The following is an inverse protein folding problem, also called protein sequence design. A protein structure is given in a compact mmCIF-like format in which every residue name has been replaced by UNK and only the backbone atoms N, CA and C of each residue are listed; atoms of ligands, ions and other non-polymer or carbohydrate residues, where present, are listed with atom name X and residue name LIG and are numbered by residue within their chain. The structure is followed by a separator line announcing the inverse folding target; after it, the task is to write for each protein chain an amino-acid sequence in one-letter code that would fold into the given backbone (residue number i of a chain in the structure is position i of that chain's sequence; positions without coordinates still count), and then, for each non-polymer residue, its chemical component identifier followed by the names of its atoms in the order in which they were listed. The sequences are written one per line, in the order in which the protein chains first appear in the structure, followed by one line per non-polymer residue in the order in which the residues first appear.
data_IF_271682756553
#
_entry.id   IF_271682756553
#
_cell.length_a   1.000
_cell.length_b   1.000
_cell.length_c   1.000
_cell.angle_alpha   90.00
_cell.angle_beta   90.00
_cell.angle_gamma   90.00
#
_symmetry.space_group_name_H-M   'P 1'
#
loop_
_entity.id
_entity.type
_entity.pdbx_description
1 polymer ?
#
# COMPACT_ATOMS: atom_id res chain seq x y z
N UNK A 1 -43.67 1.61 -49.59
CA UNK A 1 -43.75 2.70 -48.39
C UNK A 1 -42.46 2.40 -47.85
N UNK A 2 -41.49 3.18 -47.51
CA UNK A 2 -40.17 3.16 -47.29
C UNK A 2 -39.86 3.88 -45.93
N UNK A 3 -39.53 2.50 -44.99
CA UNK A 3 -39.65 3.30 -43.28
C UNK A 3 -38.62 3.49 -43.37
N UNK A 4 -38.57 4.83 -42.76
CA UNK A 4 -37.44 5.50 -42.35
C UNK A 4 -37.66 5.01 -41.21
N UNK A 5 -36.08 4.13 -40.65
CA UNK A 5 -35.79 3.68 -39.66
C UNK A 5 -34.67 4.93 -39.30
N UNK A 6 -35.17 5.88 -38.32
CA UNK A 6 -34.09 6.58 -37.87
C UNK A 6 -33.25 6.19 -36.39
N UNK A 7 -32.07 5.83 -36.80
CA UNK A 7 -31.17 5.45 -36.01
C UNK A 7 -30.87 6.54 -34.97
N UNK A 8 -31.34 6.48 -34.01
CA UNK A 8 -31.03 7.32 -32.51
C UNK A 8 -29.77 6.78 -32.29
N UNK A 9 -28.68 7.82 -32.90
CA UNK A 9 -27.13 7.92 -32.04
C UNK A 9 -27.47 7.86 -30.26
N UNK A 10 -27.46 7.26 -29.83
CA UNK A 10 -27.07 7.42 -28.24
C UNK A 10 -26.12 8.17 -28.46
N UNK A 11 -25.20 8.80 -27.98
CA UNK A 11 -24.59 9.98 -27.96
C UNK A 11 -24.15 8.93 -26.23
N UNK A 12 -22.72 8.53 -26.37
CA UNK A 12 -22.28 8.21 -25.10
C UNK A 12 -21.73 9.18 -23.89
N UNK A 13 -22.61 9.44 -23.36
CA UNK A 13 -22.19 10.70 -22.14
C UNK A 13 -20.87 10.33 -22.12
N UNK A 14 -19.91 11.15 -21.92
CA UNK A 14 -18.50 10.51 -21.41
C UNK A 14 -18.30 10.81 -19.76
N UNK A 15 -17.87 9.68 -19.55
CA UNK A 15 -17.68 9.25 -18.08
C UNK A 15 -17.29 11.12 -17.53
N UNK A 16 -17.57 10.77 -16.12
CA UNK A 16 -16.55 11.89 -15.19
C UNK A 16 -15.59 12.10 -15.27
N UNK A 17 -15.06 13.02 -15.38
CA UNK A 17 -13.39 12.75 -15.01
C UNK A 17 -13.51 12.67 -13.43
N UNK A 18 -13.14 12.05 -12.66
CA UNK A 18 -12.94 11.84 -11.30
C UNK A 18 -11.56 12.02 -10.91
N UNK A 19 -10.23 12.14 -11.62
CA UNK A 19 -9.29 12.67 -11.52
C UNK A 19 -8.62 13.89 -11.91
N UNK A 20 -8.16 14.87 -10.93
CA UNK A 20 -7.15 15.72 -11.74
C UNK A 20 -5.50 15.33 -11.49
N UNK A 21 -5.18 15.75 -12.63
CA UNK A 21 -3.81 15.23 -12.23
C UNK A 21 -2.96 16.82 -12.46
N UNK A 22 -1.45 16.94 -11.95
CA UNK A 22 -0.79 18.08 -12.04
C UNK A 22 1.01 17.37 -12.00
N UNK A 23 1.59 17.56 -12.97
CA UNK A 23 3.04 17.17 -12.89
C UNK A 23 3.82 18.40 -11.43
N UNK A 24 3.99 17.63 -10.63
CA UNK A 24 4.70 18.69 -9.64
C UNK A 24 6.29 18.62 -10.20
N UNK A 25 6.98 17.65 -10.68
CA UNK A 25 8.45 17.76 -11.25
C UNK A 25 8.57 16.99 -12.48
N UNK A 26 8.40 17.94 -13.46
CA UNK A 26 8.66 16.65 -14.83
C UNK A 26 9.48 15.92 -14.74
N UNK A 27 8.89 14.40 -15.05
CA UNK A 27 9.90 13.35 -15.28
C UNK A 27 10.20 12.64 -13.49
N UNK A 28 9.62 13.15 -12.83
CA UNK A 28 9.97 12.28 -11.37
C UNK A 28 8.98 12.47 -10.36
N UNK A 29 7.72 13.33 -10.64
CA UNK A 29 6.53 13.27 -9.51
C UNK A 29 5.80 13.70 -10.30
N UNK A 30 4.52 12.96 -10.24
CA UNK A 30 2.90 13.32 -10.31
C UNK A 30 2.25 13.25 -9.50
N UNK A 31 1.27 14.39 -8.79
CA UNK A 31 0.21 14.36 -8.20
C UNK A 31 -1.09 14.55 -8.68
N UNK A 32 -1.98 13.44 -7.95
CA UNK A 32 -3.72 13.55 -8.16
C UNK A 32 -3.84 13.73 -7.38
N UNK A 33 -5.51 14.60 -7.59
CA UNK A 33 -6.20 14.40 -6.52
C UNK A 33 -7.44 14.33 -7.13
N UNK A 34 -9.15 14.08 -6.24
CA UNK A 34 -10.38 13.88 -6.56
C UNK A 34 -11.08 15.14 -7.01
N UNK A 35 -11.08 15.32 -8.24
CA UNK A 35 -12.30 16.18 -8.60
C UNK A 35 -13.60 16.93 -8.21
N UNK A 36 -14.17 15.43 -7.76
CA UNK A 36 -15.89 15.04 -7.30
C UNK A 36 -15.97 15.22 -6.40
N UNK A 37 -15.12 14.75 -5.22
CA UNK A 37 -15.39 14.66 -3.85
C UNK A 37 -15.76 15.89 -3.38
N UNK A 38 -16.83 15.83 -2.30
CA UNK A 38 -17.01 17.32 -1.80
C UNK A 38 -16.01 17.65 -1.59
N UNK A 39 -16.09 18.74 -1.28
CA UNK A 39 -14.36 20.04 -1.02
C UNK A 39 -13.73 19.79 -0.03
N UNK A 40 -13.95 19.11 1.22
CA UNK A 40 -13.54 18.68 2.85
C UNK A 40 -13.76 17.24 3.10
N UNK A 41 -14.38 16.33 1.89
CA UNK A 41 -14.08 14.80 2.57
C UNK A 41 -12.74 14.20 2.75
N UNK A 42 -12.42 13.53 3.81
CA UNK A 42 -11.31 12.75 4.22
C UNK A 42 -11.56 11.52 3.27
N UNK A 43 -10.26 11.27 3.37
CA UNK A 43 -10.40 9.81 2.62
C UNK A 43 -11.00 8.61 3.53
N UNK A 44 -11.33 8.77 4.44
CA UNK A 44 -12.27 7.91 5.44
C UNK A 44 -13.39 7.99 4.99
N UNK A 45 -13.74 9.54 4.97
CA UNK A 45 -15.49 9.82 4.83
C UNK A 45 -15.98 9.37 2.92
N UNK A 46 -14.77 9.77 2.28
CA UNK A 46 -14.88 9.14 0.82
C UNK A 46 -15.15 7.95 0.73
N UNK A 47 -14.03 7.08 1.06
CA UNK A 47 -14.36 5.31 1.04
C UNK A 47 -15.60 4.80 2.00
N UNK A 48 -16.01 5.09 2.65
CA UNK A 48 -17.20 4.69 3.70
C UNK A 48 -18.39 4.98 2.90
N UNK A 49 -18.44 6.39 3.05
CA UNK A 49 -19.69 7.20 2.35
C UNK A 49 -20.47 7.38 0.84
N UNK A 50 -19.14 6.78 0.07
CA UNK A 50 -19.42 6.81 -1.60
C UNK A 50 -19.98 5.72 -1.72
N UNK A 51 -20.67 5.58 -3.15
CA UNK A 51 -21.07 4.01 -3.58
C UNK A 51 -19.85 3.60 -3.90
N UNK A 52 -19.72 1.90 -3.71
CA UNK A 52 -18.37 1.28 -3.90
C UNK A 52 -17.92 1.66 -5.42
N UNK A 53 -19.02 1.67 -5.96
CA UNK A 53 -18.35 1.81 -7.33
C UNK A 53 -17.97 3.01 -8.02
N UNK A 54 -17.98 4.29 -7.43
CA UNK A 54 -17.35 5.44 -7.40
C UNK A 54 -15.89 5.77 -6.76
N UNK A 55 -15.60 4.87 -5.73
CA UNK A 55 -14.50 4.46 -5.04
C UNK A 55 -13.30 3.89 -5.91
N UNK A 56 -14.24 2.84 -6.76
CA UNK A 56 -13.35 2.02 -7.92
C UNK A 56 -13.40 2.53 -8.89
N UNK A 57 -14.19 3.92 -9.35
CA UNK A 57 -13.75 4.52 -10.82
C UNK A 57 -12.55 5.55 -10.29
N UNK A 58 -13.12 5.85 -9.54
CA UNK A 58 -11.66 7.05 -8.82
C UNK A 58 -10.45 6.58 -8.66
N UNK A 59 -10.36 5.18 -8.23
CA UNK A 59 -8.69 4.49 -8.22
C UNK A 59 -8.63 4.24 -9.72
N UNK A 60 -9.80 3.12 -10.52
CA UNK A 60 -9.66 2.96 -11.64
C UNK A 60 -8.82 4.10 -12.80
N UNK A 61 -9.68 5.55 -12.78
CA UNK A 61 -9.20 6.62 -13.29
C UNK A 61 -7.87 6.75 -13.42
N UNK A 62 -7.34 6.94 -11.93
CA UNK A 62 -5.85 7.47 -11.28
C UNK A 62 -4.96 6.40 -11.86
N UNK A 63 -5.32 4.67 -11.66
CA UNK A 63 -4.09 3.45 -12.39
C UNK A 63 -4.53 3.87 -13.27
N UNK A 64 -5.10 3.91 -14.36
CA UNK A 64 -5.64 4.22 -15.85
C UNK A 64 -4.21 5.32 -15.97
N UNK A 65 -4.41 6.96 -15.49
CA UNK A 65 -3.94 7.43 -15.81
C UNK A 65 -1.79 7.40 -15.83
N UNK A 66 -2.06 6.54 -15.17
CA UNK A 66 -0.43 6.33 -14.44
C UNK A 66 0.02 5.00 -15.13
N UNK A 67 -0.75 4.07 -15.54
CA UNK A 67 -0.13 3.14 -16.14
C UNK A 67 -0.05 3.13 -17.70
N UNK A 68 -1.49 3.67 -17.85
CA UNK A 68 -1.59 3.48 -19.47
C UNK A 68 -1.62 4.97 -20.03
N UNK A 69 -1.75 5.85 -19.75
CA UNK A 69 -1.80 7.16 -20.70
C UNK A 69 -0.18 7.83 -20.17
N UNK A 70 0.38 7.36 -19.41
CA UNK A 70 1.63 8.12 -18.84
C UNK A 70 2.38 6.86 -18.82
N UNK A 71 2.43 5.66 -18.85
CA UNK A 71 3.14 4.70 -19.33
C UNK A 71 4.80 4.55 -18.03
N UNK A 72 3.94 4.75 -16.56
CA UNK A 72 4.53 4.93 -15.67
C UNK A 72 4.48 3.40 -14.97
N UNK A 73 5.17 2.47 -15.11
CA UNK A 73 5.30 0.90 -14.89
C UNK A 73 6.22 0.82 -13.31
N UNK A 74 6.86 1.56 -13.31
CA UNK A 74 7.67 1.92 -12.12
C UNK A 74 7.38 2.95 -10.86
N UNK A 75 6.59 2.90 -10.35
CA UNK A 75 6.80 3.66 -8.71
C UNK A 75 6.33 3.79 -7.53
N UNK A 76 6.69 4.54 -6.67
CA UNK A 76 6.29 4.71 -5.35
C UNK A 76 4.91 5.85 -5.28
N UNK A 77 3.34 4.69 -5.14
CA UNK A 77 2.32 5.79 -5.16
C UNK A 77 2.40 5.66 -3.77
N UNK A 78 2.10 6.99 -2.99
CA UNK A 78 1.83 7.21 -1.62
C UNK A 78 0.42 8.61 -1.96
N UNK A 79 -0.65 8.02 -1.22
CA UNK A 79 -1.71 8.35 -0.87
C UNK A 79 -1.32 9.56 0.67
N UNK A 80 -1.89 10.25 0.88
CA UNK A 80 -1.73 11.31 1.88
C UNK A 80 -2.97 12.19 2.32
N UNK A 81 -3.37 12.89 3.73
CA UNK A 81 -4.17 13.74 3.94
C UNK A 81 -3.71 14.65 3.50
N UNK A 82 -4.66 16.16 2.87
CA UNK A 82 -4.77 16.82 2.55
C UNK A 82 -5.72 18.07 2.64
N UNK A 83 -5.22 19.12 3.52
CA UNK A 83 -6.24 19.91 3.87
C UNK A 83 -7.18 20.33 3.20
N UNK A 84 -6.60 21.02 2.10
CA UNK A 84 -7.76 21.54 0.79
C UNK A 84 -8.21 20.60 -0.34
N UNK A 85 -7.82 19.60 -0.27
CA UNK A 85 -8.72 18.65 -1.30
C UNK A 85 -8.93 17.04 0.03
N UNK A 86 -9.13 17.03 0.68
CA UNK A 86 -9.19 16.03 1.81
C UNK A 86 -8.34 14.96 2.12
N UNK A 87 -7.40 14.85 0.41
CA UNK A 87 -6.59 13.09 0.53
C UNK A 87 -6.04 13.68 -0.96
N UNK A 88 -4.28 13.57 -1.23
CA UNK A 88 -3.80 13.53 -2.47
C UNK A 88 -3.21 12.16 -2.55
N UNK A 89 -2.51 12.05 -3.86
CA UNK A 89 -2.01 10.75 -4.88
C UNK A 89 -0.86 11.50 -4.55
N UNK A 90 0.17 10.79 -4.38
CA UNK A 90 1.64 11.65 -4.94
C UNK A 90 2.01 10.29 -5.60
N UNK A 91 2.56 10.46 -6.84
CA UNK A 91 3.13 8.85 -7.52
C UNK A 91 5.11 9.93 -7.97
N UNK A 92 5.83 9.09 -7.07
CA UNK A 92 7.61 9.22 -7.52
C UNK A 92 7.90 8.19 -8.55
N UNK A 93 8.78 8.43 -9.20
CA UNK A 93 9.30 7.64 -10.30
C UNK A 93 10.39 8.07 -10.88
N UNK A 94 11.14 7.07 -11.85
CA UNK A 94 12.29 7.49 -12.48
C UNK A 94 13.59 7.17 -11.79
N UNK A 95 13.52 6.94 -10.59
CA UNK A 95 14.63 6.33 -9.52
C UNK A 95 15.16 4.80 -10.01
N UNK A 96 16.02 4.87 -10.41
CA UNK A 96 16.70 3.22 -10.44
C UNK A 96 16.73 2.81 -8.98
N UNK A 97 16.19 1.21 -8.90
CA UNK A 97 15.83 0.46 -8.05
C UNK A 97 16.45 -0.92 -8.62
N UNK A 98 16.31 -2.11 -7.47
CA UNK A 98 16.97 -3.12 -7.65
C UNK A 98 15.51 -4.13 -7.96
N UNK A 99 14.49 -3.64 -7.26
CA UNK A 99 13.35 -4.46 -7.09
C UNK A 99 13.52 -5.82 -5.98
N UNK A 100 12.03 -6.70 -6.82
CA UNK A 100 12.39 -7.67 -6.26
C UNK A 100 12.77 -9.02 -6.17
N UNK A 101 13.50 -9.63 -5.93
CA UNK A 101 14.04 -10.88 -5.83
C UNK A 101 12.91 -11.55 -7.30
N UNK A 102 13.02 -12.65 -7.74
CA UNK A 102 12.52 -14.04 -8.34
C UNK A 102 12.11 -14.62 -7.08
N UNK A 103 10.65 -15.07 -6.63
CA UNK A 103 10.32 -15.34 -5.37
C UNK A 103 9.27 -16.80 -5.73
N UNK A 104 9.25 -17.83 -5.79
CA UNK A 104 8.88 -18.74 -5.95
C UNK A 104 7.36 -18.74 -5.49
N UNK A 105 5.94 -19.05 -5.93
CA UNK A 105 4.90 -18.74 -5.37
C UNK A 105 4.41 -19.60 -4.09
N UNK A 106 5.35 -20.62 -3.37
CA UNK A 106 5.43 -21.62 -2.42
C UNK A 106 5.61 -20.76 -1.50
N UNK A 107 7.24 -19.80 -1.52
CA UNK A 107 7.77 -19.19 -1.01
C UNK A 107 7.53 -17.72 -0.91
N UNK A 108 6.22 -17.32 -1.16
CA UNK A 108 5.42 -16.00 -1.12
C UNK A 108 5.03 -16.00 0.40
N UNK A 109 5.25 -15.00 1.32
CA UNK A 109 4.95 -14.92 2.60
C UNK A 109 3.31 -14.41 2.40
N UNK A 110 2.56 -13.70 1.55
CA UNK A 110 1.52 -13.55 1.37
C UNK A 110 0.70 -14.65 1.05
N UNK A 111 0.68 -15.88 0.70
CA UNK A 111 0.19 -16.96 -0.10
C UNK A 111 0.35 -18.14 1.17
N UNK A 112 1.57 -18.01 1.62
CA UNK A 112 1.57 -19.11 2.13
C UNK A 112 1.63 -18.51 3.95
N UNK A 113 0.60 -18.96 4.46
CA UNK A 113 0.60 -18.77 5.98
C UNK A 113 1.43 -19.52 6.90
N UNK A 114 2.24 -20.86 6.62
CA UNK A 114 3.14 -21.59 7.08
C UNK A 114 4.76 -20.69 6.69
N UNK A 115 4.59 -19.49 5.88
CA UNK A 115 6.22 -19.37 5.85
C UNK A 115 6.55 -18.37 6.82
N UNK A 116 7.74 -18.69 7.07
CA UNK A 116 8.68 -17.99 8.10
C UNK A 116 8.58 -16.32 7.66
N UNK A 117 8.54 -15.37 8.30
CA UNK A 117 8.81 -14.45 7.84
C UNK A 117 9.91 -13.55 7.93
N UNK A 118 10.76 -14.52 9.07
CA UNK A 118 12.38 -14.29 8.80
C UNK A 118 13.25 -15.52 8.38
N UNK A 119 12.94 -15.94 7.29
CA UNK A 119 13.52 -17.44 6.91
C UNK A 119 15.35 -17.69 7.99
N UNK A 120 15.64 -18.45 8.84
CA UNK A 120 16.55 -19.13 9.53
C UNK A 120 17.06 -18.14 10.87
N UNK A 121 15.70 -17.38 11.35
CA UNK A 121 15.50 -16.76 12.34
C UNK A 121 14.66 -17.59 13.57
N UNK A 122 15.60 -17.93 14.72
CA UNK A 122 14.67 -18.75 15.71
C UNK A 122 13.97 -18.19 16.31
N UNK A 123 12.69 -18.90 16.14
CA UNK A 123 11.42 -18.63 16.44
C UNK A 123 10.71 -17.55 15.82
N UNK A 124 11.15 -17.14 14.10
CA UNK A 124 10.05 -16.81 13.34
C UNK A 124 8.77 -16.86 13.49
N UNK A 125 8.24 -15.70 13.74
CA UNK A 125 6.78 -15.22 13.10
C UNK A 125 6.61 -16.15 11.44
N UNK A 126 5.40 -17.01 12.25
CA UNK A 126 4.55 -17.12 10.65
C UNK A 126 3.94 -16.22 9.95
N UNK A 127 3.87 -16.22 8.71
CA UNK A 127 3.12 -14.97 8.30
C UNK A 127 1.54 -15.11 8.58
N UNK A 128 1.10 -16.26 8.55
CA UNK A 128 -0.74 -16.32 9.22
C UNK A 128 -0.79 -16.03 10.47
N UNK A 129 0.24 -15.88 11.71
CA UNK A 129 -0.04 -15.43 12.87
C UNK A 129 -0.07 -13.92 12.81
N UNK A 130 0.59 -13.03 11.64
CA UNK A 130 0.29 -11.83 11.84
C UNK A 130 -0.90 -11.01 10.71
N UNK A 131 -2.05 -12.07 10.67
CA UNK A 131 -2.87 -11.99 10.33
C UNK A 131 -4.00 -11.34 10.86
N UNK A 132 -4.67 -10.48 11.32
CA UNK A 132 -5.79 -9.54 11.73
C UNK A 132 -6.88 -10.08 11.03
N UNK A 133 -7.76 -11.52 11.37
CA UNK A 133 -8.99 -11.67 11.12
C UNK A 133 -9.77 -10.77 10.90
N UNK A 134 -10.24 -10.03 12.48
CA UNK A 134 -11.42 -9.58 12.65
C UNK A 134 -10.74 -8.11 11.81
N UNK A 135 -10.33 -7.83 11.26
CA UNK A 135 -10.17 -6.16 10.07
C UNK A 135 -9.72 -6.88 9.04
N UNK A 136 -10.19 -8.14 8.49
CA UNK A 136 -9.69 -8.40 7.05
C UNK A 136 -10.97 -8.88 6.34
N UNK A 137 -11.22 -8.82 4.92
CA UNK A 137 -12.12 -8.79 3.98
C UNK A 137 -12.06 -10.19 3.12
N UNK A 138 -12.44 -11.23 3.60
CA UNK A 138 -12.33 -12.63 2.65
C UNK A 138 -13.44 -12.56 1.75
N UNK A 139 -13.42 -13.20 0.67
CA UNK A 139 -11.93 -13.80 -0.43
C UNK A 139 -11.16 -12.77 -0.70
N UNK A 140 -11.37 -11.32 -0.65
CA UNK A 140 -10.56 -10.48 -1.82
C UNK A 140 -9.66 -9.95 -0.74
N UNK A 141 -8.95 -9.60 -0.06
CA UNK A 141 -7.86 -8.98 0.75
C UNK A 141 -7.71 -9.65 2.00
N UNK A 142 -6.59 -9.36 2.96
CA UNK A 142 -6.14 -9.43 4.59
C UNK A 142 -5.73 -8.30 5.01
N UNK A 143 -5.85 -8.20 6.55
CA UNK A 143 -4.81 -6.97 7.08
C UNK A 143 -4.36 -7.50 7.81
N UNK A 144 -2.93 -7.53 8.04
CA UNK A 144 -1.96 -7.77 8.66
C UNK A 144 -0.96 -6.74 9.36
N UNK A 145 -0.19 -6.80 10.95
CA UNK A 145 0.71 -6.29 11.10
C UNK A 145 1.59 -6.17 10.32
N UNK A 146 2.90 -5.39 10.06
CA UNK A 146 4.26 -5.17 9.74
C UNK A 146 4.94 -6.07 10.48
N UNK A 147 5.34 -7.04 9.48
CA UNK A 147 6.11 -8.00 9.90
C UNK A 147 7.86 -7.49 9.91
N UNK A 148 7.95 -6.40 10.06
CA UNK A 148 9.30 -5.30 10.49
C UNK A 148 8.93 -4.57 12.32
N UNK A 149 7.79 -5.09 13.08
CA UNK A 149 7.41 -3.95 13.65
C UNK A 149 6.89 -3.17 13.73
N UNK A 150 6.26 -2.34 12.12
CA UNK A 150 6.66 -0.65 12.10
C UNK A 150 5.21 -0.08 12.29
N UNK A 151 5.07 0.92 12.97
CA UNK A 151 3.83 1.56 13.14
C UNK A 151 2.88 1.46 12.10
N UNK A 152 1.81 0.76 12.08
CA UNK A 152 1.35 0.70 10.63
C UNK A 152 0.40 -1.07 10.16
N UNK A 153 -0.46 -0.79 9.66
CA UNK A 153 -0.34 -2.30 8.85
C UNK A 153 -0.13 -3.02 7.22
N UNK A 154 -0.54 -3.58 7.22
CA UNK A 154 -0.44 -3.94 5.68
C UNK A 154 -1.53 -4.81 4.85
N UNK A 155 -2.09 -4.39 4.24
CA UNK A 155 -3.43 -5.09 3.21
C UNK A 155 -2.69 -5.75 2.06
N UNK A 156 -2.89 -6.46 1.70
CA UNK A 156 -2.69 -7.59 0.95
C UNK A 156 -3.80 -8.58 0.29
N UNK A 157 -4.05 -8.14 -1.05
CA UNK A 157 -4.80 -8.93 -1.71
C UNK A 157 -4.31 -10.59 -1.42
N UNK A 158 -5.18 -11.60 -1.34
CA UNK A 158 -5.31 -13.18 -1.08
C UNK A 158 -4.82 -13.62 -2.68
N UNK A 159 -5.70 -13.38 -3.72
CA UNK A 159 -5.33 -13.46 -4.69
C UNK A 159 -3.44 -13.30 -4.71
N UNK A 160 -2.70 -13.84 -5.54
CA UNK A 160 -1.45 -13.26 -5.52
C UNK A 160 -1.48 -12.29 -7.04
N UNK A 161 -1.00 -11.09 -6.84
CA UNK A 161 -1.11 -9.89 -7.96
C UNK A 161 0.18 -9.00 -7.63
N UNK A 162 0.45 -8.90 -8.75
CA UNK A 162 1.78 -8.36 -8.77
C UNK A 162 1.54 -6.63 -8.67
N UNK A 163 0.72 -6.20 -9.94
CA UNK A 163 0.38 -4.60 -10.27
C UNK A 163 -0.99 -4.12 -9.62
N UNK A 164 -0.89 -3.21 -9.28
CA UNK A 164 -2.45 -2.84 -8.41
C UNK A 164 -3.59 -2.48 -9.71
N UNK A 165 -2.80 -2.22 -11.15
CA UNK A 165 -3.98 -2.16 -12.44
C UNK A 165 -4.74 -3.57 -12.61
N UNK A 166 -3.86 -5.01 -12.16
CA UNK A 166 -4.42 -6.28 -12.18
C UNK A 166 -5.52 -6.56 -11.15
N UNK A 167 -5.68 -5.76 -10.47
CA UNK A 167 -6.64 -5.56 -9.06
C UNK A 167 -7.73 -6.07 -9.81
N UNK A 168 -9.02 -6.98 -9.61
CA UNK A 168 -10.45 -6.41 -9.64
C UNK A 168 -11.27 -5.87 -9.32
N UNK A 169 -12.17 -5.25 -9.30
CA UNK A 169 -13.00 -4.08 -8.86
C UNK A 169 -13.36 -4.44 -7.40
N UNK A 170 -13.37 -5.41 -7.32
CA UNK A 170 -13.75 -6.12 -5.50
C UNK A 170 -12.86 -5.82 -4.35
N UNK A 171 -11.78 -6.22 -5.35
CA UNK A 171 -10.37 -6.59 -4.79
C UNK A 171 -9.82 -5.36 -4.40
N UNK A 172 -9.91 -4.41 -5.55
CA UNK A 172 -9.74 -2.63 -5.57
C UNK A 172 -10.09 -2.12 -4.48
N UNK A 173 -11.58 -2.35 -4.33
CA UNK A 173 -12.35 -1.19 -3.36
C UNK A 173 -12.07 -1.76 -1.80
N UNK A 174 -11.74 -3.12 -1.78
CA UNK A 174 -11.57 -4.10 -0.54
C UNK A 174 -10.32 -3.23 0.00
N UNK A 175 -9.13 -2.86 -1.07
CA UNK A 175 -7.71 -2.97 -0.48
C UNK A 175 -7.42 -1.69 -0.12
N UNK A 176 -8.71 -0.83 -0.08
CA UNK A 176 -8.56 0.41 -0.04
C UNK A 176 -9.74 0.60 1.44
N UNK A 177 -11.18 -0.33 1.47
CA UNK A 177 -12.05 0.15 2.48
C UNK A 177 -11.33 -0.57 3.67
N UNK A 178 -10.78 -2.01 3.74
CA UNK A 178 -10.12 -2.67 4.87
C UNK A 178 -9.22 -0.95 5.53
N UNK A 179 -8.52 -0.72 4.61
CA UNK A 179 -7.37 0.39 5.16
C UNK A 179 -8.08 1.00 5.82
N UNK A 180 -8.98 1.75 5.30
CA UNK A 180 -9.93 2.53 6.22
C UNK A 180 -10.30 2.06 7.36
N UNK A 181 -11.36 0.71 7.10
CA UNK A 181 -11.46 0.51 8.46
C UNK A 181 -10.79 0.10 9.52
N UNK A 182 -9.37 -0.37 9.53
CA UNK A 182 -8.21 -0.65 10.28
C UNK A 182 -7.80 0.03 10.80
N UNK A 183 -7.73 1.62 10.13
CA UNK A 183 -7.42 3.09 10.73
C UNK A 183 -8.41 3.32 12.08
N UNK A 184 -10.20 3.03 11.32
CA UNK A 184 -11.25 3.49 12.43
C UNK A 184 -11.12 2.78 14.09
N UNK A 185 -11.14 1.36 13.59
CA UNK A 185 -11.14 0.44 14.64
C UNK A 185 -10.29 0.53 15.76
N UNK A 186 -8.98 1.34 15.22
CA UNK A 186 -8.06 1.04 15.79
C UNK A 186 -7.79 2.89 16.85
N UNK A 187 -8.69 3.49 16.20
CA UNK A 187 -8.92 5.44 16.66
C UNK A 187 -7.75 5.29 16.06
N UNK A 188 -7.16 5.54 14.79
CA UNK A 188 -6.17 5.77 14.65
C UNK A 188 -6.22 7.15 12.88
N UNK A 189 -5.30 7.77 13.14
CA UNK A 189 -5.08 8.54 11.74
C UNK A 189 -3.51 7.78 10.77
N UNK A 190 -4.26 8.31 9.88
CA UNK A 190 -2.53 8.20 8.81
C UNK A 190 -2.00 8.91 8.41
N UNK A 191 -0.36 8.64 8.40
CA UNK A 191 0.71 9.83 7.77
C UNK A 191 0.69 9.52 6.22
N UNK A 192 0.00 7.96 5.77
CA UNK A 192 0.07 7.89 4.34
C UNK A 192 0.06 6.34 4.00
N UNK A 193 -0.60 6.31 3.49
CA UNK A 193 -0.70 5.07 2.79
C UNK A 193 0.01 4.76 1.52
N UNK A 194 1.06 3.90 1.24
CA UNK A 194 1.80 3.13 0.07
C UNK A 194 1.66 2.04 -0.65
N UNK A 195 1.50 2.67 -1.74
CA UNK A 195 1.75 1.01 -2.67
C UNK A 195 3.03 1.38 -3.68
N UNK A 196 3.83 0.20 -3.22
CA UNK A 196 4.75 0.34 -4.30
C UNK A 196 4.67 -0.39 -5.65
N UNK A 197 5.68 -0.30 -7.13
CA UNK A 197 5.36 -1.09 -8.32
C UNK A 197 6.63 -1.03 -8.80
N UNK A 198 6.98 -1.95 -9.25
CA UNK A 198 8.08 -2.86 -10.31
C UNK A 198 9.12 -2.51 -9.31
N UNK A 199 10.01 -2.03 -9.74
CA UNK A 199 11.35 -1.75 -9.09
C UNK A 199 11.79 -1.47 -7.64
N UNK A 200 10.26 -0.44 -7.04
CA UNK A 200 10.00 0.24 -5.94
C UNK A 200 9.70 -0.67 -4.67
N UNK A 201 9.06 -2.04 -4.95
CA UNK A 201 8.93 -3.30 -3.76
C UNK A 201 10.22 -4.01 -3.97
N UNK A 202 10.03 -4.74 -2.68
CA UNK A 202 10.74 -6.17 -1.83
C UNK A 202 10.30 -7.30 -2.34
N UNK A 203 8.64 -7.44 -2.21
CA UNK A 203 7.95 -7.95 -2.98
C UNK A 203 7.49 -8.47 -4.09
N UNK A 204 7.20 -9.20 -4.55
CA UNK A 204 6.53 -9.39 -6.24
C UNK A 204 4.81 -9.43 -5.62
N UNK A 205 4.18 -9.96 -4.83
CA UNK A 205 2.93 -9.82 -4.24
C UNK A 205 2.47 -8.18 -3.97
N UNK A 206 1.63 -7.49 -4.21
CA UNK A 206 1.06 -5.94 -3.92
C UNK A 206 0.95 -6.03 -2.62
N UNK A 207 1.41 -5.38 -2.01
CA UNK A 207 1.09 -4.66 -0.71
C UNK A 207 0.68 -3.04 -0.94
N UNK A 208 -0.40 -2.77 0.02
CA UNK A 208 -1.13 -1.28 0.69
C UNK A 208 -0.18 -1.53 1.77
N UNK A 209 0.93 -0.08 2.26
CA UNK A 209 1.28 0.13 3.40
C UNK A 209 0.75 0.97 4.02
N UNK A 210 0.13 0.95 4.89
CA UNK A 210 -0.51 2.03 6.00
C UNK A 210 0.47 2.63 7.02
N UNK A 211 0.94 3.52 7.03
CA UNK A 211 1.93 4.65 7.79
C UNK A 211 0.77 5.31 8.75
N UNK A 212 1.48 4.79 10.24
CA UNK A 212 0.33 5.79 11.81
C UNK A 212 1.89 6.52 12.25
N UNK A 213 1.44 7.73 12.65
CA UNK A 213 2.33 8.17 13.94
C UNK A 213 2.79 7.43 15.20
N UNK A 214 4.04 7.06 15.19
CA UNK A 214 4.35 5.82 16.22
C UNK A 214 4.06 6.26 17.44
N UNK A 215 3.60 7.59 18.26
CA UNK A 215 3.04 7.89 19.25
C UNK A 215 1.68 7.26 19.41
N UNK A 216 0.82 7.78 18.21
CA UNK A 216 -0.72 7.56 18.19
C UNK A 216 -0.34 5.80 18.28
N UNK A 217 0.25 5.08 17.57
CA UNK A 217 0.50 3.58 17.59
C UNK A 217 0.89 3.26 18.57
N UNK A 218 2.05 3.59 19.10
CA UNK A 218 2.20 3.53 20.94
C UNK A 218 0.92 3.51 21.40
N UNK A 219 0.50 4.16 21.97
CA UNK A 219 -0.77 4.07 21.99
C UNK A 219 -1.93 3.42 22.18
N UNK A 220 -2.19 3.22 20.86
CA UNK A 220 -3.07 1.78 20.09
C UNK A 220 -2.94 0.59 20.89
N UNK A 221 -1.25 0.15 20.67
CA UNK A 221 -0.92 -1.05 21.14
C UNK A 221 -1.46 -1.12 22.67
N UNK A 222 -1.23 -0.18 23.86
CA UNK A 222 -1.52 -0.01 24.67
C UNK A 222 -3.24 -0.83 25.61
N UNK A 223 -3.81 -0.67 24.38
CA UNK A 223 -5.44 -0.97 23.72
C UNK A 223 -5.51 -2.16 23.29
N UNK A 224 -4.70 -2.81 23.17
CA UNK A 224 -4.58 -4.36 22.26
C UNK A 224 -5.31 -5.49 23.24
N UNK A 225 -5.50 -6.39 22.55
CA UNK A 225 -5.64 -7.92 23.33
C UNK A 225 -4.52 -7.97 24.30
N UNK A 226 -3.96 -9.00 25.34
CA UNK A 226 -2.74 -9.70 25.09
C UNK A 226 -1.94 -10.44 24.13
N UNK A 227 -3.06 -10.85 23.02
CA UNK A 227 -2.43 -11.56 22.40
C UNK A 227 -1.89 -10.91 21.25
N UNK A 228 -2.32 -9.95 20.73
CA UNK A 228 -2.08 -9.21 19.64
C UNK A 228 -1.02 -8.21 20.13
N UNK A 229 -0.57 -7.81 21.77
CA UNK A 229 0.77 -7.25 22.00
C UNK A 229 1.40 -8.03 21.89
N UNK A 230 1.28 -9.28 22.30
CA UNK A 230 2.73 -10.39 22.83
C UNK A 230 3.29 -10.81 21.24
N UNK A 231 2.18 -10.97 20.23
CA UNK A 231 2.51 -10.99 18.85
C UNK A 231 3.46 -9.63 18.40
N UNK A 232 3.18 -8.90 18.38
CA UNK A 232 3.77 -6.93 17.96
C UNK A 232 5.10 -7.04 18.47
N UNK A 233 4.93 -7.57 20.35
CA UNK A 233 6.49 -8.01 21.05
C UNK A 233 7.25 -8.94 20.04
N UNK A 234 6.95 -9.95 19.68
CA UNK A 234 7.59 -11.23 18.67
C UNK A 234 8.16 -10.58 17.51
N UNK A 235 7.07 -9.83 16.65
CA UNK A 235 7.78 -9.13 15.95
C UNK A 235 8.68 -8.23 15.88
N UNK A 236 9.24 -7.62 16.53
CA UNK A 236 9.97 -6.39 17.19
C UNK A 236 11.06 -7.38 17.69
N UNK A 237 11.53 -8.28 18.59
CA UNK A 237 12.35 -9.20 18.34
C UNK A 237 12.68 -9.76 17.42
N UNK A 238 12.31 -10.52 16.37
CA UNK A 238 12.59 -10.94 15.31
C UNK A 238 12.79 -9.96 14.25
N UNK A 239 12.49 -8.50 13.97
CA UNK A 239 12.95 -7.53 13.06
C UNK A 239 13.74 -7.08 13.62
N UNK A 240 14.44 -6.93 14.99
CA UNK A 240 15.96 -6.19 15.51
C UNK A 240 16.99 -7.30 15.54
N UNK A 241 16.89 -8.18 14.26
CA UNK A 241 17.89 -8.78 13.64
C UNK A 241 19.22 -7.87 13.32
N UNK A 242 20.48 -8.07 14.23
CA UNK A 242 20.80 -6.92 13.82
C UNK A 242 21.13 -6.57 12.46
N UNK A 243 21.04 -5.07 12.46
CA UNK A 243 20.60 -4.27 11.30
C UNK A 243 22.30 -4.50 10.98
N UNK A 244 22.98 -5.08 9.45
CA UNK A 244 23.99 -5.17 9.06
C UNK A 244 24.64 -3.75 8.96
N UNK A 245 25.39 -3.70 10.26
CA UNK A 245 25.78 -2.13 10.38
C UNK A 245 26.62 -1.76 8.79
N UNK A 246 25.85 -0.36 8.30
CA UNK A 246 26.44 0.11 7.10
C UNK A 246 27.97 -0.06 7.05
N UNK A 247 28.28 -1.23 6.46
CA UNK A 247 29.61 -1.18 6.92
C UNK A 247 30.75 -0.20 6.02
N UNK A 248 30.95 0.51 7.08
CA UNK A 248 31.94 1.77 7.03
C UNK A 248 32.34 1.95 5.58
N UNK A 249 32.15 2.73 4.56
CA UNK A 249 32.60 2.48 3.47
C UNK A 249 33.70 2.82 3.20
N UNK A 250 34.46 3.25 3.95
CA UNK A 250 35.99 3.65 3.81
C UNK A 250 36.55 2.09 4.62
N UNK A 251 36.14 1.06 4.90
CA UNK A 251 36.61 -0.02 5.96
C UNK A 251 36.33 -0.58 4.35
N UNK A 252 35.62 -0.85 3.24
CA UNK A 252 35.43 -1.32 1.89
C UNK A 252 36.70 -1.25 1.54
N UNK A 253 37.53 -0.04 1.23
CA UNK A 253 38.70 0.52 0.24
C UNK A 253 39.82 0.07 0.87
N UNK A 254 39.92 0.26 2.26
CA UNK A 254 41.31 0.11 2.68
C UNK A 254 41.89 -1.14 3.19
N UNK A 255 40.67 -2.08 3.70
CA UNK A 255 40.40 -3.11 5.13
C UNK A 255 41.19 -2.59 6.37
N UNK A 256 41.16 -1.51 6.62
CA UNK A 256 41.28 -1.02 8.10
C UNK A 256 40.57 0.22 7.70
N UNK A 257 39.43 0.73 9.31
CA UNK A 257 38.24 1.61 9.88
C UNK A 257 39.58 2.56 10.74
N UNK A 258 39.51 3.49 10.11
CA UNK A 258 40.20 4.57 11.49
C UNK A 258 39.52 4.79 12.29
N UNK A 259 38.27 4.70 12.48
CA UNK A 259 37.66 4.87 13.61
C UNK A 259 37.64 3.62 14.67
N UNK A 260 37.72 2.46 14.38
CA UNK A 260 37.85 1.07 15.48
C UNK A 260 36.41 0.51 15.64
N UNK A 261 35.86 -0.16 16.25
CA UNK A 261 34.75 -0.99 16.50
C UNK A 261 33.64 -0.02 16.74
N UNK A 262 33.48 1.36 16.60
CA UNK A 262 32.79 2.32 16.56
C UNK A 262 32.46 3.10 15.96
N UNK A 263 32.47 2.33 14.34
CA UNK A 263 31.24 2.33 13.25
C UNK A 263 29.67 1.56 13.85
#
# INVERSE_FOLDING_TARGET
MAENSSACEQVEGSKPQLVETADVKPGQSLQLKPNVVPHNGTLFDFVESAPEQLVVDFFRQAIHHIEQTRRINDYHLKLKPSKRSGFIIEVFYGERREGPEKVEPDSCISCNDSAPLFPGAPGSVLAGECVLRELSDQPYVQCSLDAKARAGFIITPLRHVQKIGDLRDNELFALWNVGVRALKNEGLSFRSMIVNQGSYRNLPHLHLKIWVDDHEYGRAVLRWSEEKRRLWAALQRSSSSPKKRPMCTLLQREGKCRFGDRC
#
